data_IF_937357327821
#
_entry.id   IF_937357327821
#
_cell.length_a   1.000
_cell.length_b   1.000
_cell.length_c   1.000
_cell.angle_alpha   90.00
_cell.angle_beta   90.00
_cell.angle_gamma   90.00
#
_symmetry.space_group_name_H-M   'P 1'
#
loop_
_entity.id
_entity.type
_entity.pdbx_description
1 polymer ?
#
# COMPACT_ATOMS: atom_id res chain seq x y z
N UNK A 1 11.80 -24.77 15.21
CA UNK A 1 12.42 -23.20 14.46
C UNK A 1 11.68 -23.74 12.95
N UNK A 2 11.34 -24.71 12.62
CA UNK A 2 10.97 -24.55 10.88
C UNK A 2 9.43 -24.64 10.49
N UNK A 3 8.62 -25.17 11.19
CA UNK A 3 7.09 -25.36 11.28
C UNK A 3 6.17 -24.08 11.34
N UNK A 4 6.41 -23.78 11.97
CA UNK A 4 6.11 -22.16 12.52
C UNK A 4 6.34 -21.15 11.44
N UNK A 5 7.52 -20.86 10.44
CA UNK A 5 7.80 -20.34 9.39
C UNK A 5 7.23 -20.52 8.38
N UNK A 6 6.73 -21.89 8.10
CA UNK A 6 6.13 -22.25 6.54
C UNK A 6 4.84 -21.69 7.08
N UNK A 7 3.59 -22.15 8.64
CA UNK A 7 2.41 -21.94 8.45
C UNK A 7 2.33 -20.42 8.72
N UNK A 8 3.47 -19.39 9.01
CA UNK A 8 3.42 -18.31 9.29
C UNK A 8 3.10 -17.49 7.85
N UNK A 9 3.60 -18.23 6.64
CA UNK A 9 4.01 -17.94 5.69
C UNK A 9 2.95 -18.24 4.55
N UNK A 10 2.32 -19.22 4.91
CA UNK A 10 0.65 -19.43 4.56
C UNK A 10 -0.10 -18.55 4.79
N UNK A 11 0.17 -18.02 5.94
CA UNK A 11 -1.28 -17.29 6.40
C UNK A 11 -1.26 -16.30 5.99
N UNK A 12 0.20 -15.58 5.88
CA UNK A 12 0.23 -14.47 5.21
C UNK A 12 -0.10 -14.09 3.81
N UNK A 13 0.36 -15.16 3.32
CA UNK A 13 -0.09 -15.01 1.77
C UNK A 13 -1.60 -15.40 1.50
N UNK A 14 -2.25 -16.02 2.53
CA UNK A 14 -3.63 -16.45 2.14
C UNK A 14 -4.77 -15.01 2.99
N UNK A 15 -4.33 -14.84 3.84
CA UNK A 15 -5.64 -13.95 4.71
C UNK A 15 -5.29 -12.47 4.65
N UNK A 16 -3.91 -11.91 4.38
CA UNK A 16 -3.83 -10.27 4.21
C UNK A 16 -4.55 -9.36 2.73
N UNK A 17 -4.85 -10.25 1.39
CA UNK A 17 -5.28 -9.75 0.72
C UNK A 17 -6.36 -9.49 0.81
N UNK A 18 -7.50 -9.66 1.68
CA UNK A 18 -8.48 -9.44 1.67
C UNK A 18 -9.03 -7.79 2.79
N UNK A 19 -8.42 -7.69 3.09
CA UNK A 19 -8.32 -6.27 4.34
C UNK A 19 -7.41 -5.29 4.19
N UNK A 20 -7.28 -4.24 3.31
CA UNK A 20 -6.51 -3.39 3.17
C UNK A 20 -6.08 -2.47 4.88
N UNK A 21 -5.29 -2.02 5.49
CA UNK A 21 -5.18 -1.82 6.44
C UNK A 21 -4.38 -0.21 6.74
N UNK A 22 -4.75 0.76 6.84
CA UNK A 22 -4.04 1.83 7.17
C UNK A 22 -3.08 1.70 7.95
N UNK A 23 -1.17 2.26 7.46
CA UNK A 23 -0.41 1.81 8.70
C UNK A 23 0.19 3.32 8.85
N UNK A 24 0.23 4.02 10.06
CA UNK A 24 1.06 5.14 10.42
C UNK A 24 2.48 4.80 10.69
N UNK A 25 3.15 5.14 10.22
CA UNK A 25 4.52 4.74 10.57
C UNK A 25 5.74 6.26 10.47
N UNK A 26 6.07 6.61 11.74
CA UNK A 26 6.89 7.75 11.77
C UNK A 26 8.52 7.22 11.70
N UNK A 27 9.23 8.14 10.48
CA UNK A 27 10.36 8.12 10.41
C UNK A 27 11.02 8.90 11.17
N UNK A 28 12.35 8.65 11.97
CA UNK A 28 13.04 9.65 12.35
C UNK A 28 14.27 9.79 11.58
N UNK A 29 15.03 11.03 11.35
CA UNK A 29 16.42 11.19 10.75
C UNK A 29 16.95 11.75 11.18
N UNK A 30 18.27 11.35 11.65
CA UNK A 30 19.02 12.32 12.55
C UNK A 30 19.80 13.88 11.82
N UNK A 31 19.44 13.89 10.60
CA UNK A 31 19.97 14.50 9.49
C UNK A 31 18.90 14.97 8.67
N UNK A 32 17.49 14.61 9.04
CA UNK A 32 16.50 15.42 8.26
C UNK A 32 16.47 17.24 8.47
N UNK A 33 16.44 17.42 7.25
CA UNK A 33 16.48 19.16 7.35
C UNK A 33 15.05 19.11 7.76
N UNK A 34 15.50 20.82 8.79
CA UNK A 34 14.21 21.20 9.52
C UNK A 34 12.42 21.66 8.61
N UNK A 35 13.10 21.75 7.30
CA UNK A 35 11.97 22.03 6.35
C UNK A 35 10.97 20.80 5.96
N UNK A 36 11.43 19.71 6.04
CA UNK A 36 10.77 18.41 5.93
C UNK A 36 10.10 17.64 7.83
N UNK A 37 10.67 18.53 8.37
CA UNK A 37 10.49 18.06 9.70
C UNK A 37 8.57 18.43 9.98
N UNK A 38 7.92 17.01 10.25
CA UNK A 38 6.47 17.09 10.16
C UNK A 38 6.02 16.67 8.70
N UNK A 39 6.44 16.25 7.40
CA UNK A 39 6.18 16.19 6.51
C UNK A 39 5.46 14.47 6.53
N UNK A 40 4.42 14.69 5.77
CA UNK A 40 3.45 13.53 6.03
C UNK A 40 2.85 12.74 4.47
N UNK A 41 3.97 11.58 4.15
CA UNK A 41 3.86 11.00 2.53
C UNK A 41 2.98 9.96 2.95
N UNK A 42 1.54 10.05 1.82
CA UNK A 42 0.82 9.11 1.76
C UNK A 42 1.20 7.98 1.09
N UNK A 43 1.42 6.74 0.63
CA UNK A 43 2.36 5.46 -0.03
C UNK A 43 1.18 4.77 -0.72
N UNK A 44 1.11 4.84 -1.71
CA UNK A 44 0.36 3.75 -2.55
C UNK A 44 1.31 2.69 -3.15
N UNK A 45 1.87 1.56 -2.90
CA UNK A 45 2.14 0.46 -3.80
C UNK A 45 1.89 -0.99 -3.73
N UNK A 46 2.57 -1.86 -4.89
CA UNK A 46 2.51 -3.29 -5.16
C UNK A 46 0.93 -3.12 -5.03
N UNK A 47 0.20 -2.99 -5.46
CA UNK A 47 -1.36 -3.21 -5.41
C UNK A 47 -1.55 -4.43 -6.09
N UNK A 48 -0.42 -4.70 -7.38
CA UNK A 48 -0.43 -6.42 -8.04
C UNK A 48 -1.72 -6.48 -9.00
N UNK A 49 -2.67 -5.43 -9.11
CA UNK A 49 -3.71 -5.38 -9.51
C UNK A 49 -4.06 -6.56 -10.46
N UNK A 50 -5.30 -7.03 -10.54
CA UNK A 50 -5.35 -8.37 -10.82
C UNK A 50 -5.23 -9.77 -10.60
N UNK A 51 -4.39 -9.95 -9.76
CA UNK A 51 -3.81 -10.94 -8.82
C UNK A 51 -4.65 -11.04 -7.25
N UNK A 52 -3.92 -10.36 -6.87
CA UNK A 52 -4.53 -10.90 -4.97
C UNK A 52 -5.35 -9.34 -4.68
N UNK A 53 -5.18 -8.55 -5.57
CA UNK A 53 -5.60 -7.13 -4.91
C UNK A 53 -6.86 -7.08 -5.95
N UNK A 54 -7.66 -6.20 -5.08
CA UNK A 54 -8.99 -5.94 -6.12
C UNK A 54 -8.81 -4.31 -6.74
N UNK A 55 -10.09 -3.90 -7.59
CA UNK A 55 -10.19 -2.74 -7.68
C UNK A 55 -10.84 -1.85 -6.49
N UNK A 56 -11.58 -3.08 -5.54
CA UNK A 56 -11.97 -2.73 -4.23
C UNK A 56 -11.43 -1.94 -3.28
N UNK A 57 -9.86 -2.89 -2.88
CA UNK A 57 -9.38 -2.63 -2.18
C UNK A 57 -8.18 -1.38 -2.48
N UNK A 58 -7.62 -0.95 -3.59
CA UNK A 58 -7.65 0.25 -4.76
C UNK A 58 -8.38 1.39 -4.37
N UNK A 59 -9.95 1.43 -4.53
CA UNK A 59 -10.64 2.67 -4.28
C UNK A 59 -10.75 2.97 -2.53
N UNK A 60 -10.84 1.76 -1.88
CA UNK A 60 -10.51 2.47 -0.24
C UNK A 60 -9.69 2.52 0.02
N UNK A 61 -8.31 2.42 -0.45
CA UNK A 61 -6.89 2.88 -0.70
C UNK A 61 -6.74 4.36 -0.87
N UNK A 62 -7.35 4.64 -1.95
CA UNK A 62 -7.69 5.91 -2.52
C UNK A 62 -8.23 6.89 -1.57
N UNK A 63 -9.24 6.44 -0.81
CA UNK A 63 -10.43 6.98 -0.02
C UNK A 63 -9.89 7.19 1.16
N UNK A 64 -8.87 6.10 1.79
CA UNK A 64 -8.55 6.56 2.90
C UNK A 64 -7.00 7.63 2.63
N UNK A 65 -6.28 7.52 2.03
CA UNK A 65 -5.58 8.56 1.43
C UNK A 65 -6.19 9.72 1.30
N UNK A 66 -7.18 10.15 0.88
CA UNK A 66 -8.20 11.15 0.53
C UNK A 66 -8.36 11.51 2.13
N UNK A 67 -9.00 10.69 2.98
CA UNK A 67 -8.96 11.11 4.15
C UNK A 67 -8.05 11.38 4.84
N UNK A 68 -6.90 10.93 4.98
CA UNK A 68 -5.90 11.18 5.79
C UNK A 68 -5.43 12.86 5.59
N UNK A 69 -5.26 12.90 4.15
CA UNK A 69 -4.91 14.39 3.73
C UNK A 69 -3.36 14.43 4.17
N UNK A 70 -2.78 13.51 3.16
CA UNK A 70 -0.80 13.64 3.38
C UNK A 70 -0.35 14.88 2.73
N UNK A 71 1.06 15.34 2.79
CA UNK A 71 1.17 16.60 2.24
C UNK A 71 1.78 16.00 0.85
N UNK A 72 2.07 15.04 0.29
CA UNK A 72 2.13 14.52 -0.60
C UNK A 72 1.67 13.01 -1.09
N UNK A 73 0.97 12.39 -2.24
CA UNK A 73 1.13 11.04 -2.40
C UNK A 73 1.96 10.55 -3.17
N UNK A 74 2.72 9.44 -3.04
CA UNK A 74 3.41 8.99 -3.85
C UNK A 74 2.89 7.56 -4.25
N UNK A 75 2.81 7.52 -5.59
CA UNK A 75 2.78 6.24 -6.69
C UNK A 75 3.72 5.48 -6.82
N UNK A 76 4.42 4.14 -5.98
CA UNK A 76 5.81 4.21 -6.03
C UNK A 76 6.11 2.60 -7.42
N UNK A 77 5.11 1.62 -7.54
CA UNK A 77 5.16 1.00 -8.51
C UNK A 77 4.28 -0.54 -8.20
N UNK A 78 4.46 -1.31 -8.72
CA UNK A 78 4.14 -3.18 -9.25
C UNK A 78 2.77 -2.86 -9.01
N UNK A 79 1.92 -1.66 -9.60
CA UNK A 79 0.35 -1.64 -9.63
C UNK A 79 -0.55 -2.99 -10.22
N UNK A 80 -0.05 -3.26 -11.72
CA UNK A 80 -0.90 -4.47 -12.04
C UNK A 80 0.34 -5.87 -12.07
N UNK A 81 -0.25 -6.81 -11.49
CA UNK A 81 0.00 -8.16 -11.19
C UNK A 81 -0.33 -8.86 -12.59
N UNK A 82 -1.55 -9.03 -13.74
CA UNK A 82 -1.64 -9.20 -15.36
C UNK A 82 -2.35 -8.15 -15.65
N UNK A 83 -2.18 -8.04 -16.91
CA UNK A 83 -2.57 -7.21 -17.89
C UNK A 83 -3.95 -6.32 -17.78
N UNK A 84 -4.94 -7.63 -17.47
CA UNK A 84 -6.27 -7.11 -16.69
C UNK A 84 -6.58 -6.40 -15.77
N UNK A 85 -5.17 -6.24 -15.10
CA UNK A 85 -5.52 -5.01 -14.08
C UNK A 85 -4.93 -3.82 -14.54
N UNK A 86 -4.10 -3.51 -15.41
CA UNK A 86 -3.55 -2.41 -16.07
C UNK A 86 -5.06 -1.16 -16.34
N UNK A 87 -5.91 -1.81 -17.13
CA UNK A 87 -7.36 -0.71 -17.56
C UNK A 87 -7.27 0.07 -16.21
N UNK A 88 -7.61 -0.90 -15.37
CA UNK A 88 -8.08 -0.58 -13.69
C UNK A 88 -7.43 0.77 -13.03
N UNK A 89 -5.94 0.74 -13.11
CA UNK A 89 -5.26 1.76 -12.68
C UNK A 89 -5.83 3.33 -12.50
N UNK A 90 -6.08 3.79 -13.93
CA UNK A 90 -5.73 5.24 -13.74
C UNK A 90 -7.22 6.09 -13.64
N UNK A 91 -8.41 5.12 -13.91
CA UNK A 91 -9.95 5.06 -13.38
C UNK A 91 -10.05 5.52 -11.84
N UNK A 92 -9.47 4.93 -10.98
CA UNK A 92 -9.13 4.45 -9.10
C UNK A 92 -8.49 5.47 -9.06
N UNK A 93 -7.11 5.97 -9.52
CA UNK A 93 -5.90 6.41 -8.43
C UNK A 93 -6.69 8.63 -9.38
#
# INVERSE_FOLDING_TARGET
>A
MGALGLAGAIYSKVWEPSHPTLEHVTLRFPTLPPALDGLRIGQITDTHLGLRYTAENLRWAVGEMQRAQPDLIAVTGDLAGLKAGVPLITPLL
#
